data_IF_322525108356
#
_entry.id   IF_322525108356
#
_cell.length_a   1.000
_cell.length_b   1.000
_cell.length_c   1.000
_cell.angle_alpha   90.00
_cell.angle_beta   90.00
_cell.angle_gamma   90.00
#
_symmetry.space_group_name_H-M   'P 1'
#
loop_
_entity.id
_entity.type
_entity.pdbx_description
1 polymer ?
#
# COMPACT_ATOMS: atom_id res chain seq x y z
N UNK A 1 10.09 20.83 2.51
CA UNK A 1 8.39 20.02 1.80
C UNK A 1 7.96 21.44 1.20
N UNK A 2 8.55 22.24 0.66
CA UNK A 2 8.70 23.62 0.15
C UNK A 2 7.80 23.67 -1.06
N UNK A 3 7.50 22.30 -2.03
CA UNK A 3 7.42 22.03 -3.44
C UNK A 3 6.03 21.88 -3.07
N UNK A 4 5.44 21.11 -2.79
CA UNK A 4 3.89 21.34 -2.19
C UNK A 4 2.95 22.14 -1.99
N UNK A 5 3.94 23.01 -0.61
CA UNK A 5 3.01 23.88 0.08
C UNK A 5 3.13 25.17 -1.28
N UNK A 6 3.68 25.09 -1.98
CA UNK A 6 3.77 26.42 -2.96
C UNK A 6 2.63 25.84 -4.01
N UNK A 7 1.90 24.87 -4.06
CA UNK A 7 0.60 24.89 -5.17
C UNK A 7 -0.43 24.89 -4.50
N UNK A 8 -1.21 25.28 -3.38
CA UNK A 8 -2.02 25.53 -2.79
C UNK A 8 -2.69 24.72 -2.46
N UNK A 9 -3.99 23.78 -2.22
CA UNK A 9 -5.01 22.71 -1.54
C UNK A 9 -4.96 21.62 -2.58
N UNK A 10 -4.23 20.28 -2.04
CA UNK A 10 -4.27 19.27 -3.37
C UNK A 10 -5.60 18.91 -4.60
N UNK A 11 -5.31 19.03 -5.67
CA UNK A 11 -6.48 18.42 -6.55
C UNK A 11 -6.22 17.17 -7.02
N UNK A 12 -7.00 16.25 -6.46
CA UNK A 12 -7.28 14.70 -6.64
C UNK A 12 -7.22 14.71 -8.39
N UNK A 13 -7.50 15.37 -8.81
CA UNK A 13 -8.45 14.91 -10.12
C UNK A 13 -6.90 15.34 -11.35
N UNK A 14 -5.56 15.96 -10.35
CA UNK A 14 -4.33 15.90 -10.87
C UNK A 14 -3.71 14.91 -11.48
N UNK A 15 -2.86 14.66 -12.05
CA UNK A 15 -2.03 13.34 -12.03
C UNK A 15 -0.98 13.40 -11.87
N UNK A 16 -0.67 14.89 -12.04
CA UNK A 16 1.25 15.28 -11.15
C UNK A 16 0.95 15.41 -10.14
N UNK A 17 0.17 16.23 -9.39
CA UNK A 17 0.38 16.07 -7.93
C UNK A 17 0.19 14.72 -7.32
N UNK A 18 -0.61 14.09 -7.86
CA UNK A 18 -1.19 12.24 -7.46
C UNK A 18 0.45 12.03 -7.28
N UNK A 19 1.19 11.79 -8.48
CA UNK A 19 2.31 11.19 -8.67
C UNK A 19 3.16 11.78 -7.92
N UNK A 20 3.33 13.13 -7.25
CA UNK A 20 4.42 13.83 -6.57
C UNK A 20 3.96 13.34 -5.28
N UNK A 21 2.47 13.24 -4.91
CA UNK A 21 2.78 12.70 -3.30
C UNK A 21 2.91 11.50 -3.23
N UNK A 22 2.34 10.27 -4.24
CA UNK A 22 2.98 8.76 -4.19
C UNK A 22 4.44 8.82 -4.34
N UNK A 23 5.68 9.49 -4.89
CA UNK A 23 6.57 9.95 -4.94
C UNK A 23 7.58 10.30 -3.83
N UNK A 24 6.63 11.47 -3.34
CA UNK A 24 7.46 12.22 -2.27
C UNK A 24 7.15 11.34 -0.67
N UNK A 25 5.83 11.37 -0.57
CA UNK A 25 6.12 11.36 0.47
C UNK A 25 5.14 9.60 0.92
N UNK A 26 4.75 9.23 -0.15
CA UNK A 26 4.56 7.19 0.30
C UNK A 26 5.94 6.59 0.73
N UNK A 27 7.20 6.64 0.05
CA UNK A 27 8.69 6.44 0.74
C UNK A 27 8.30 7.12 2.21
N UNK A 28 8.21 8.32 2.72
CA UNK A 28 8.36 8.49 4.08
C UNK A 28 7.03 8.08 5.10
N UNK A 29 6.37 7.77 4.20
CA UNK A 29 5.35 6.98 5.03
C UNK A 29 5.17 5.13 5.14
N UNK A 30 6.03 4.75 4.53
CA UNK A 30 6.52 3.42 4.51
C UNK A 30 8.07 3.31 5.10
N UNK A 31 8.42 4.65 5.47
CA UNK A 31 9.64 4.47 6.55
C UNK A 31 8.97 4.61 8.09
N UNK A 32 7.61 5.15 8.42
CA UNK A 32 7.42 4.99 8.78
C UNK A 32 6.84 4.15 10.10
N UNK A 33 6.56 3.18 9.38
CA UNK A 33 6.52 1.49 9.65
C UNK A 33 7.57 1.08 10.38
N UNK A 34 8.97 1.51 10.14
CA UNK A 34 10.02 1.00 10.91
C UNK A 34 10.79 2.25 11.96
N UNK A 35 10.03 3.46 11.76
CA UNK A 35 10.95 4.73 12.37
C UNK A 35 9.65 5.33 13.15
N UNK A 36 9.16 4.96 14.42
CA UNK A 36 8.47 5.48 15.40
C UNK A 36 8.46 6.81 15.61
N UNK A 37 9.20 7.54 14.70
CA UNK A 37 9.68 9.29 14.94
C UNK A 37 9.40 10.26 13.62
N UNK A 38 8.84 8.93 12.73
CA UNK A 38 7.89 9.89 11.90
C UNK A 38 6.29 9.18 11.90
N UNK A 39 5.59 9.88 12.18
CA UNK A 39 3.74 10.02 12.55
C UNK A 39 3.21 10.80 11.43
N UNK A 40 2.32 9.72 11.04
CA UNK A 40 1.41 9.89 10.01
C UNK A 40 -0.02 10.84 10.80
N UNK A 41 -0.22 12.05 10.47
CA UNK A 41 -1.52 12.28 11.18
C UNK A 41 -2.72 12.03 10.49
N UNK A 42 -3.59 12.39 11.15
CA UNK A 42 -4.91 11.76 10.39
C UNK A 42 -5.38 13.08 9.29
N UNK A 43 -4.59 14.32 9.19
CA UNK A 43 -4.81 15.31 8.21
C UNK A 43 -4.34 14.98 6.99
N UNK A 44 -2.99 14.10 7.15
CA UNK A 44 -1.90 13.48 5.91
C UNK A 44 -2.25 12.35 5.86
N UNK A 45 -3.58 11.77 6.24
CA UNK A 45 -3.98 10.87 5.63
C UNK A 45 -5.78 11.40 4.57
N UNK A 46 -6.42 11.82 4.96
CA UNK A 46 -7.07 12.59 4.38
C UNK A 46 -7.08 13.02 2.88
N UNK A 47 -6.25 14.27 2.96
CA UNK A 47 -5.58 14.92 1.45
C UNK A 47 -4.72 13.57 0.86
N UNK A 48 -4.36 12.51 1.32
CA UNK A 48 -3.75 11.34 0.94
C UNK A 48 -4.68 9.86 0.10
N UNK A 49 -4.91 10.03 0.61
CA UNK A 49 -6.49 9.07 0.00
C UNK A 49 -7.28 8.96 -0.95
N UNK A 50 -7.63 10.57 -1.22
CA UNK A 50 -7.59 11.39 -2.65
C UNK A 50 -6.63 10.71 -3.45
N UNK A 51 -5.53 11.15 -3.20
CA UNK A 51 -4.29 10.78 -4.15
C UNK A 51 -3.96 9.52 -4.72
N UNK A 52 -3.87 8.79 -3.23
CA UNK A 52 -3.05 7.40 -3.25
C UNK A 52 -3.94 6.54 -2.72
N UNK A 53 -5.11 6.63 -3.03
CA UNK A 53 -5.88 5.46 -2.81
C UNK A 53 -5.71 4.43 -1.37
N UNK A 54 -6.07 3.29 -1.36
CA UNK A 54 -6.14 2.16 -0.58
C UNK A 54 -4.49 1.97 0.43
N UNK A 55 -3.39 1.94 -0.41
CA UNK A 55 -2.18 1.68 0.06
C UNK A 55 -1.85 2.61 1.12
N UNK A 56 -2.28 3.90 1.47
CA UNK A 56 -1.45 4.75 2.21
C UNK A 56 -2.50 4.28 3.45
N UNK A 57 -3.62 4.12 3.59
CA UNK A 57 -4.24 3.92 4.27
C UNK A 57 -3.80 2.85 5.00
N UNK A 58 -3.72 1.33 4.70
CA UNK A 58 -3.21 0.60 4.91
C UNK A 58 -1.96 0.47 5.69
N UNK A 59 -0.74 1.69 5.03
CA UNK A 59 -0.19 2.14 5.55
C UNK A 59 0.17 2.38 7.18
N UNK A 60 -0.69 3.36 6.83
CA UNK A 60 -1.47 4.47 8.71
C UNK A 60 -1.93 3.11 9.43
N UNK A 61 -2.76 2.17 9.01
CA UNK A 61 -3.00 1.39 10.31
C UNK A 61 -2.10 0.42 10.66
N UNK A 62 -1.51 0.20 9.29
CA UNK A 62 -0.05 -0.87 9.87
C UNK A 62 1.14 -0.13 11.17
N UNK A 63 1.17 1.17 10.75
CA UNK A 63 2.18 1.18 12.07
C UNK A 63 1.18 2.15 13.40
N UNK A 64 -0.14 2.21 13.29
CA UNK A 64 -0.87 2.07 14.11
C UNK A 64 -0.84 0.75 15.03
N UNK A 65 -1.30 -0.18 14.72
CA UNK A 65 -0.86 -1.75 14.40
C UNK A 65 -0.02 -1.93 15.49
N UNK A 66 1.17 -1.68 15.05
CA UNK A 66 2.47 -2.04 15.45
C UNK A 66 2.60 -1.11 16.71
N UNK A 67 2.23 -0.07 16.84
CA UNK A 67 2.34 0.87 17.83
C UNK A 67 1.52 0.36 19.03
N UNK A 68 0.53 -0.03 18.78
CA UNK A 68 -0.67 -0.65 19.84
C UNK A 68 -0.29 -2.25 20.16
N UNK A 69 0.18 -2.29 19.33
CA UNK A 69 0.65 -4.07 19.85
C UNK A 69 2.38 -3.60 20.90
N UNK A 70 3.11 -2.78 20.53
CA UNK A 70 4.04 -2.38 21.07
C UNK A 70 4.01 -1.76 22.65
N UNK A 71 2.76 -0.96 22.29
CA UNK A 71 2.61 -0.46 23.84
C UNK A 71 1.95 -1.75 25.04
N UNK A 72 1.32 -2.36 24.24
CA UNK A 72 0.68 -3.69 25.09
C UNK A 72 1.13 -4.56 25.50
N UNK A 73 2.37 -4.72 24.90
CA UNK A 73 3.57 -5.88 25.14
C UNK A 73 4.47 -5.05 26.33
N UNK A 74 3.95 -3.96 26.76
CA UNK A 74 4.83 -3.04 27.61
C UNK A 74 3.65 -2.68 28.98
N UNK A 75 2.51 -2.76 28.93
CA UNK A 75 1.37 -2.51 30.09
C UNK A 75 0.49 -3.80 30.19
N UNK A 76 0.99 -3.87 31.55
CA UNK A 76 -0.67 -5.50 31.81
C UNK A 76 -1.77 -5.54 31.72
N UNK A 77 -2.38 -4.32 30.61
CA UNK A 77 -3.66 -4.12 30.29
C UNK A 77 -3.61 -4.62 28.53
N UNK A 78 -3.39 -5.95 28.02
CA UNK A 78 -3.44 -5.66 26.33
C UNK A 78 -4.44 -5.20 25.85
N UNK A 79 -4.26 -4.62 24.97
CA UNK A 79 -5.30 -3.86 23.90
C UNK A 79 -6.06 -5.32 22.94
N UNK A 80 -7.83 -5.15 23.98
CA UNK A 80 -7.95 -6.76 23.48
C UNK A 80 -8.65 -6.69 21.89
N UNK A 81 -8.76 -5.53 21.34
CA UNK A 81 -8.86 -5.31 20.02
C UNK A 81 -8.23 -5.06 18.69
N UNK A 82 -6.81 -5.15 19.11
CA UNK A 82 -5.63 -5.57 18.65
C UNK A 82 -5.22 -6.73 17.66
N UNK A 83 -6.21 -7.55 18.00
CA UNK A 83 -6.52 -8.81 16.96
C UNK A 83 -7.08 -8.50 15.85
N UNK A 84 -8.38 -7.98 16.18
CA UNK A 84 -9.68 -8.19 15.15
C UNK A 84 -9.33 -6.80 14.28
N UNK A 85 -8.85 -5.79 14.97
CA UNK A 85 -8.44 -4.62 14.11
C UNK A 85 -7.00 -5.37 12.83
N UNK A 86 -6.21 -6.03 13.59
CA UNK A 86 -4.88 -6.52 12.26
C UNK A 86 -5.62 -7.48 10.90
N UNK A 87 -6.65 -8.41 11.53
CA UNK A 87 -7.47 -9.33 10.76
C UNK A 87 -8.20 -8.32 9.65
N UNK A 88 -8.96 -7.31 9.92
CA UNK A 88 -9.71 -6.36 9.80
C UNK A 88 -8.47 -6.01 8.63
N UNK A 89 -7.99 -4.88 8.86
CA UNK A 89 -6.70 -4.49 8.03
C UNK A 89 -6.37 -4.91 6.84
N UNK A 90 -6.07 -6.87 7.33
CA UNK A 90 -5.17 -7.30 6.37
C UNK A 90 -6.35 -8.08 5.38
N UNK A 91 -7.65 -8.03 5.93
CA UNK A 91 -9.03 -7.83 4.86
C UNK A 91 -9.16 -7.03 3.94
N UNK A 92 -9.02 -5.70 4.41
CA UNK A 92 -8.49 -4.50 3.58
C UNK A 92 -8.20 -4.54 2.63
N UNK A 93 -6.57 -5.01 3.05
CA UNK A 93 -5.73 -5.26 2.21
C UNK A 93 -5.78 -6.03 0.89
N UNK A 94 -6.57 -6.93 1.63
CA UNK A 94 -6.90 -8.51 0.38
C UNK A 94 -7.81 -7.52 -1.04
N UNK A 95 -8.80 -7.26 -0.74
CA UNK A 95 -9.57 -6.83 -1.08
C UNK A 95 -9.34 -5.63 -2.28
N UNK A 96 -8.60 -4.91 -1.31
CA UNK A 96 -7.74 -3.84 -2.63
C UNK A 96 -7.12 -4.35 -3.49
N UNK A 97 -6.17 -5.49 -3.40
CA UNK A 97 -5.55 -6.00 -4.51
C UNK A 97 -5.84 -6.56 -5.00
N UNK A 98 -7.49 -7.10 -4.84
CA UNK A 98 -8.29 -7.80 -6.20
C UNK A 98 -8.91 -6.88 -6.97
N UNK A 99 -9.33 -5.60 -6.77
CA UNK A 99 -9.33 -4.42 -7.30
C UNK A 99 -8.70 -4.12 -8.77
N UNK A 100 -7.07 -4.07 -7.75
CA UNK A 100 -6.26 -3.72 -8.45
C UNK A 100 -5.55 -4.87 -9.42
N UNK A 101 -5.79 -5.68 -9.16
CA UNK A 101 -5.55 -6.97 -10.21
C UNK A 101 -6.26 -7.13 -11.34
N UNK A 102 -7.80 -6.55 -11.08
CA UNK A 102 -8.41 -6.57 -12.04
C UNK A 102 -8.60 -5.09 -13.10
N UNK A 103 -7.92 -4.32 -12.54
CA UNK A 103 -7.55 -2.73 -13.24
C UNK A 103 -6.32 -3.30 -14.28
N UNK A 104 -5.26 -3.96 -13.42
CA UNK A 104 -3.86 -4.25 -14.04
C UNK A 104 -4.51 -5.56 -15.23
N UNK A 105 -5.31 -6.52 -15.71
CA UNK A 105 -5.44 -7.11 -15.83
C UNK A 105 -6.63 -6.67 -17.71
N UNK A 106 -7.03 -5.38 -17.13
CA UNK A 106 -7.71 -4.61 -18.10
C UNK A 106 -6.98 -3.77 -18.71
N UNK A 107 -5.73 -3.07 -18.14
CA UNK A 107 -4.58 -2.23 -18.92
C UNK A 107 -3.64 -3.12 -19.73
N UNK A 108 -3.14 -4.41 -19.55
CA UNK A 108 -2.55 -5.41 -20.03
C UNK A 108 -3.02 -5.64 -21.23
N UNK A 109 -4.67 -6.05 -20.90
CA UNK A 109 -5.62 -6.44 -21.84
C UNK A 109 -5.69 -4.83 -23.48
N UNK A 110 -5.63 -4.28 -22.81
CA UNK A 110 -5.36 -2.90 -23.61
C UNK A 110 -4.13 -2.94 -24.60
N UNK A 111 -2.88 -2.94 -23.86
CA UNK A 111 -1.50 -2.33 -24.10
C UNK A 111 -1.24 -3.66 -25.25
N UNK A 112 -1.99 -4.90 -24.96
CA UNK A 112 -1.95 -6.00 -25.88
C UNK A 112 -2.55 -5.42 -27.37
N UNK A 113 -4.11 -5.35 -26.79
CA UNK A 113 -5.23 -4.69 -28.57
C UNK A 113 -4.52 -3.31 -29.14
N UNK A 114 -3.42 -2.60 -28.25
CA UNK A 114 -3.70 -1.20 -29.32
C UNK A 114 -2.00 -1.01 -29.50
N UNK A 115 -1.79 -0.83 -31.17
CA UNK A 115 -1.03 -1.09 -31.38
C UNK A 115 -0.58 0.24 -32.77
N UNK A 116 0.28 1.19 -32.93
CA UNK A 116 1.27 1.70 -31.77
C UNK A 116 0.78 2.20 -30.49
N UNK A 117 1.55 1.97 -29.06
CA UNK A 117 1.10 2.02 -27.75
C UNK A 117 1.43 3.56 -27.92
N UNK A 118 0.68 4.22 -27.62
CA UNK A 118 0.88 5.46 -26.93
C UNK A 118 1.65 5.86 -25.63
N UNK A 119 2.28 6.93 -25.56
CA UNK A 119 3.53 7.08 -24.96
C UNK A 119 2.41 7.29 -23.28
N UNK A 120 1.35 7.72 -23.82
CA UNK A 120 0.09 7.71 -22.34
C UNK A 120 -0.09 6.73 -21.79
N UNK A 121 -0.11 5.48 -22.90
CA UNK A 121 -0.74 4.05 -22.87
C UNK A 121 0.19 3.18 -21.97
N UNK A 122 1.47 3.58 -22.25
CA UNK A 122 2.79 2.90 -21.43
C UNK A 122 3.21 3.61 -20.42
N UNK A 123 2.72 4.72 -20.28
CA UNK A 123 2.71 5.46 -18.30
C UNK A 123 2.05 5.19 -17.51
N UNK A 124 0.34 4.97 -18.22
CA UNK A 124 -0.70 4.43 -17.49
C UNK A 124 -0.29 2.81 -17.03
N UNK A 125 0.36 1.79 -18.07
CA UNK A 125 0.31 0.57 -17.44
C UNK A 125 1.27 0.67 -16.70
N UNK A 126 2.47 1.58 -16.79
CA UNK A 126 3.69 1.30 -15.80
C UNK A 126 3.37 1.99 -14.55
N UNK A 127 2.53 2.81 -14.60
CA UNK A 127 2.04 3.00 -12.97
C UNK A 127 1.35 2.47 -12.02
N UNK A 128 0.22 1.52 -13.44
CA UNK A 128 -0.75 0.86 -12.19
C UNK A 128 -0.23 -0.13 -11.89
N UNK A 129 0.96 -1.08 -12.64
CA UNK A 129 1.72 -1.67 -12.11
C UNK A 129 2.21 -1.70 -10.93
N UNK A 130 3.05 -0.23 -10.67
CA UNK A 130 3.87 0.18 -9.25
C UNK A 130 2.90 0.02 -8.51
N UNK A 131 1.82 0.66 -8.83
CA UNK A 131 0.79 0.86 -7.66
C UNK A 131 0.49 -0.43 -7.16
N UNK A 132 0.31 -2.07 -8.28
CA UNK A 132 -0.23 -2.38 -7.51
C UNK A 132 1.24 -3.70 -6.96
N UNK A 133 2.27 -3.21 -7.15
CA UNK A 133 3.55 -3.53 -6.92
C UNK A 133 3.40 -3.18 -5.23
N UNK A 134 3.20 -1.75 -5.06
CA UNK A 134 3.88 -1.52 -3.93
C UNK A 134 2.15 -1.93 -2.57
N UNK A 135 1.29 -1.75 -3.15
CA UNK A 135 -0.03 -3.05 -2.58
C UNK A 135 0.30 -3.99 -1.80
N UNK A 136 0.98 -4.93 -3.11
CA UNK A 136 1.44 -6.58 -2.60
C UNK A 136 2.57 -6.23 -1.62
N UNK A 137 3.61 -5.53 -1.90
CA UNK A 137 4.71 -4.90 -1.02
C UNK A 137 4.34 -4.49 0.37
N UNK A 138 3.05 -3.67 0.93
CA UNK A 138 2.54 -3.32 2.05
C UNK A 138 1.56 -4.13 2.20
N UNK A 139 1.19 -5.48 1.36
CA UNK A 139 0.32 -6.85 2.30
C UNK A 139 1.18 -7.38 2.71
N UNK A 140 2.33 -7.60 2.59
CA UNK A 140 3.36 -8.73 2.85
C UNK A 140 3.48 -8.17 4.09
N UNK A 141 3.93 -6.75 4.53
CA UNK A 141 4.75 -6.34 6.08
C UNK A 141 3.52 -6.81 6.80
N UNK A 142 2.49 -6.04 6.59
CA UNK A 142 0.99 -6.12 7.14
C UNK A 142 0.67 -8.06 7.57
N UNK A 143 1.04 -8.74 6.47
CA UNK A 143 0.98 -10.30 6.71
C UNK A 143 2.02 -10.51 7.84
N UNK A 144 2.82 -10.20 7.74
CA UNK A 144 3.77 -10.47 9.05
C UNK A 144 3.70 -9.60 10.17
N UNK A 145 3.07 -8.70 10.06
CA UNK A 145 2.71 -8.12 11.54
C UNK A 145 1.31 -8.76 12.22
N UNK A 146 0.34 -9.16 11.24
CA UNK A 146 -0.62 -10.08 11.89
C UNK A 146 -0.20 -11.43 12.21
N UNK A 147 0.81 -12.26 11.82
CA UNK A 147 1.33 -13.17 12.42
C UNK A 147 1.87 -13.30 14.08
N UNK A 148 2.61 -11.93 13.66
CA UNK A 148 3.05 -11.86 15.13
C UNK A 148 1.61 -10.82 15.87
N UNK A 149 1.28 -10.49 15.57
CA UNK A 149 -0.40 -10.19 16.70
C UNK A 149 -0.88 -11.47 16.93
N UNK A 150 -1.16 -12.24 15.71
CA UNK A 150 -1.97 -13.53 16.14
C UNK A 150 -1.13 -14.99 15.71
N UNK A 151 -0.62 -15.76 16.94
CA UNK A 151 0.59 -16.14 17.23
C UNK A 151 -0.29 -18.02 16.43
N UNK A 152 -1.26 -18.04 16.41
CA UNK A 152 -2.33 -18.93 16.15
C UNK A 152 -2.71 -19.16 14.70
N UNK A 153 -2.47 -18.34 13.84
CA UNK A 153 -3.24 -18.51 12.89
C UNK A 153 -2.18 -18.53 11.60
N UNK A 154 -1.23 -19.95 11.98
CA UNK A 154 -0.35 -19.62 10.93
C UNK A 154 0.24 -20.15 9.83
N UNK A 155 -1.20 -21.29 8.96
CA UNK A 155 -0.82 -21.73 7.95
C UNK A 155 -1.23 -21.03 6.55
N UNK A 156 -2.26 -20.24 6.65
CA UNK A 156 -3.28 -19.65 5.51
C UNK A 156 -2.42 -18.38 5.06
N UNK A 157 -1.47 -17.24 6.43
CA UNK A 157 -1.40 -16.50 6.06
C UNK A 157 0.77 -16.79 5.73
N UNK A 158 0.87 -17.89 6.10
CA UNK A 158 1.95 -18.36 5.10
C UNK A 158 2.59 -18.56 3.58
N UNK A 159 1.24 -19.18 3.56
CA UNK A 159 0.72 -19.75 2.43
C UNK A 159 0.68 -18.23 1.58
N UNK A 160 -0.06 -17.53 1.95
CA UNK A 160 -0.56 -16.18 0.96
C UNK A 160 0.92 -15.11 1.34
N UNK A 161 1.77 -15.41 2.36
CA UNK A 161 2.83 -14.42 2.37
C UNK A 161 3.86 -15.46 0.80
N UNK A 162 3.77 -16.68 0.85
CA UNK A 162 4.88 -16.85 -0.81
C UNK A 162 3.86 -16.68 -2.18
N UNK A 163 2.65 -17.05 -1.68
CA UNK A 163 1.94 -16.58 -3.03
C UNK A 163 2.25 -14.56 -3.45
N UNK A 164 2.43 -13.76 -2.34
CA UNK A 164 2.00 -12.53 -2.87
C UNK A 164 4.28 -12.14 -2.94
N UNK A 165 4.86 -12.79 -2.71
CA UNK A 165 6.72 -13.02 -2.82
C UNK A 165 6.50 -13.08 -4.39
N UNK A 166 6.01 -14.35 -4.73
CA UNK A 166 5.69 -14.92 -6.32
C UNK A 166 5.44 -13.60 -7.32
N UNK A 167 4.10 -12.89 -6.94
CA UNK A 167 2.98 -11.79 -7.73
C UNK A 167 4.40 -10.92 -7.73
N UNK A 168 5.06 -10.49 -6.33
CA UNK A 168 6.14 -9.32 -6.55
C UNK A 168 7.22 -9.58 -7.70
N UNK A 169 7.49 -10.62 -7.36
CA UNK A 169 8.70 -10.97 -8.97
C UNK A 169 7.90 -11.20 -9.97
N UNK A 170 7.01 -11.98 -10.54
CA UNK A 170 6.30 -11.40 -11.97
C UNK A 170 6.19 -9.86 -11.89
N UNK A 171 5.52 -9.02 -11.06
CA UNK A 171 5.52 -7.82 -11.43
C UNK A 171 6.31 -7.00 -11.50
N UNK A 172 8.05 -7.19 -10.96
CA UNK A 172 9.29 -6.78 -11.33
C UNK A 172 9.35 -7.11 -13.22
N UNK A 173 8.90 -8.54 -13.38
CA UNK A 173 9.46 -9.21 -14.89
C UNK A 173 8.65 -8.09 -16.02
N UNK A 174 7.84 -8.03 -15.50
CA UNK A 174 6.44 -7.08 -16.42
C UNK A 174 7.11 -5.74 -16.69
N UNK A 175 7.23 -5.10 -15.31
CA UNK A 175 7.56 -3.36 -15.64
C UNK A 175 8.89 -3.45 -16.08
N UNK A 176 9.99 -4.16 -16.37
CA UNK A 176 11.22 -4.51 -17.26
C UNK A 176 11.46 -4.45 -18.37
N UNK A 177 10.17 -4.43 -18.44
CA UNK A 177 9.69 -5.01 -20.19
C UNK A 177 9.56 -3.99 -21.19
N UNK A 178 9.34 -2.67 -20.17
CA UNK A 178 8.57 -1.57 -21.24
C UNK A 178 9.44 -0.52 -20.60
#
# INVERSE_FOLDING_TARGET
>A
MQLLEARGPHNPDDPFESQLIMVVRAPVHLEGIFNAKIKVSAADTQEFEQAAGPVLHIISQTQDLIRRWAMARGQTLGDANVVEDAHECYRKSTDAMEEWRAITRAIDARMAATKPQSAVLVQAHAGVHRYLGLLVGVTIILNCVVSVIDCECSATLCRDRTALILETLALVETVAHY
#
